data_IF_124622124149
#
_entry.id   IF_124622124149
#
_cell.length_a   1.000
_cell.length_b   1.000
_cell.length_c   1.000
_cell.angle_alpha   90.00
_cell.angle_beta   90.00
_cell.angle_gamma   90.00
#
_symmetry.space_group_name_H-M   'P 1'
#
loop_
_entity.id
_entity.type
_entity.pdbx_description
1 polymer ?
#
# COMPACT_ATOMS: atom_id res chain seq x y z
N UNK A 1 15.78 14.37 -6.44
CA UNK A 1 13.97 14.26 -6.09
C UNK A 1 14.35 14.47 -4.33
N UNK A 2 12.83 14.53 -4.10
CA UNK A 2 12.20 14.54 -3.21
C UNK A 2 11.60 13.10 -3.37
N UNK A 3 11.50 12.65 -2.30
CA UNK A 3 11.37 10.67 -1.73
C UNK A 3 10.21 11.27 -0.45
N UNK A 4 9.17 11.17 -0.55
CA UNK A 4 7.59 11.17 0.37
C UNK A 4 7.46 10.32 0.98
N UNK A 5 7.30 9.97 2.25
CA UNK A 5 7.01 8.48 3.03
C UNK A 5 5.49 8.70 2.78
N UNK A 6 5.10 7.28 3.08
CA UNK A 6 3.88 7.04 2.34
C UNK A 6 2.35 7.71 2.78
N UNK A 7 2.39 7.73 1.80
CA UNK A 7 1.06 9.15 1.34
C UNK A 7 -0.84 8.06 0.79
N UNK A 8 -0.66 6.87 0.60
CA UNK A 8 -1.89 6.32 0.30
C UNK A 8 -3.00 6.27 2.01
N UNK A 9 -4.11 6.35 1.57
CA UNK A 9 -4.75 6.76 2.91
C UNK A 9 -4.51 5.36 3.45
N UNK A 10 -4.81 5.72 4.66
CA UNK A 10 -4.16 4.63 6.49
C UNK A 10 -5.12 4.20 7.40
N UNK A 11 -4.57 3.50 8.43
CA UNK A 11 -5.46 3.41 8.96
C UNK A 11 -4.59 3.56 10.36
N UNK A 12 -4.75 4.13 11.46
CA UNK A 12 -3.66 3.61 12.87
C UNK A 12 -4.22 2.28 12.94
N UNK A 13 -2.85 1.58 13.42
CA UNK A 13 -3.04 0.38 14.12
C UNK A 13 -3.88 0.43 15.19
N UNK A 14 -4.71 -0.60 16.10
CA UNK A 14 -5.57 -0.50 17.56
C UNK A 14 -4.72 -0.86 18.28
N UNK A 15 -3.52 -1.20 18.29
CA UNK A 15 -2.84 -0.83 19.38
C UNK A 15 -2.19 0.62 19.24
N UNK A 16 -2.03 1.21 18.41
CA UNK A 16 -1.52 2.45 18.85
C UNK A 16 -2.34 3.79 19.03
N UNK A 17 -3.64 3.43 18.42
CA UNK A 17 -5.03 4.08 19.01
C UNK A 17 -5.55 3.30 20.76
N UNK A 18 -5.26 2.39 21.28
CA UNK A 18 -5.37 2.29 22.41
C UNK A 18 -4.58 2.57 23.32
N UNK A 19 -3.40 2.91 22.45
CA UNK A 19 -2.33 3.70 23.39
C UNK A 19 -1.85 5.22 23.37
N UNK A 20 -3.41 5.65 22.57
CA UNK A 20 -3.22 6.83 22.68
C UNK A 20 -2.01 7.68 21.59
N UNK A 21 -1.65 6.89 20.91
CA UNK A 21 -0.52 7.14 19.90
C UNK A 21 -0.97 6.80 18.48
N UNK A 22 -0.79 7.46 17.43
CA UNK A 22 -0.90 7.31 15.59
C UNK A 22 0.28 6.88 15.10
N UNK A 23 0.03 6.30 13.93
CA UNK A 23 0.55 6.09 12.77
C UNK A 23 1.60 7.33 11.99
N UNK A 24 2.52 7.30 12.51
CA UNK A 24 2.89 8.79 12.17
C UNK A 24 3.80 8.61 10.58
N UNK A 25 4.44 7.67 10.56
CA UNK A 25 5.21 7.23 9.10
C UNK A 25 4.32 6.56 8.25
N UNK A 26 3.24 6.15 8.54
CA UNK A 26 1.60 5.66 7.40
C UNK A 26 2.45 4.32 6.78
N UNK A 27 3.06 3.23 7.03
CA UNK A 27 3.26 2.27 6.02
C UNK A 27 2.14 1.17 6.82
N UNK A 28 1.01 1.76 6.35
CA UNK A 28 0.27 1.32 6.71
C UNK A 28 -1.65 1.37 5.96
N UNK A 29 -1.10 0.92 4.44
CA UNK A 29 -2.56 2.03 3.98
C UNK A 29 -3.40 0.57 3.64
N UNK A 30 -4.82 1.24 3.55
CA UNK A 30 -5.96 0.60 3.25
C UNK A 30 -6.49 1.42 1.51
N UNK A 31 -6.15 2.06 0.97
CA UNK A 31 -6.22 2.25 -0.18
C UNK A 31 -5.48 3.38 -1.22
N UNK A 32 -5.16 2.56 -2.19
CA UNK A 32 -3.97 2.94 -3.05
C UNK A 32 -3.99 3.83 -4.06
N UNK A 33 -4.82 4.39 -3.79
CA UNK A 33 -5.51 5.31 -5.27
C UNK A 33 -6.31 6.54 -4.30
N UNK A 34 -5.99 6.70 -3.31
CA UNK A 34 -6.61 8.04 -2.15
C UNK A 34 -5.25 8.25 -1.52
N UNK A 35 -4.73 9.92 -1.44
CA UNK A 35 -4.27 10.50 -0.52
C UNK A 35 -4.87 10.25 0.96
N UNK A 36 -3.45 10.08 2.29
CA UNK A 36 -3.72 9.96 3.26
C UNK A 36 -4.43 11.29 3.58
N UNK A 37 -5.32 11.42 3.87
CA UNK A 37 -6.65 12.52 4.29
C UNK A 37 -6.32 13.66 5.54
N UNK A 38 -5.37 12.98 6.63
CA UNK A 38 -4.71 13.97 7.80
C UNK A 38 -3.50 15.08 6.46
N UNK A 39 -3.22 14.33 5.55
CA UNK A 39 -2.04 15.18 4.91
C UNK A 39 -2.45 17.00 4.06
N UNK A 40 -4.02 16.69 3.91
CA UNK A 40 -4.66 17.73 2.96
C UNK A 40 -5.66 18.17 3.96
N UNK A 41 -6.52 19.43 3.67
CA UNK A 41 -7.07 19.44 4.57
C UNK A 41 -8.87 19.95 3.71
N UNK A 42 -9.12 19.81 2.74
CA UNK A 42 -10.29 20.01 1.89
C UNK A 42 -10.35 19.07 0.99
N UNK A 43 -9.34 18.89 -0.04
CA UNK A 43 -9.41 18.17 -1.16
C UNK A 43 -7.54 17.64 -1.48
N UNK A 44 -7.62 16.62 -0.66
CA UNK A 44 -6.25 16.03 -0.39
C UNK A 44 -5.54 15.57 -1.50
N UNK A 45 -6.24 14.86 -2.73
CA UNK A 45 -5.71 15.35 -3.90
C UNK A 45 -5.51 15.97 -4.98
N UNK A 46 -6.29 17.14 -4.99
CA UNK A 46 -6.06 18.45 -5.86
C UNK A 46 -4.66 19.19 -5.02
N UNK A 47 -4.51 19.47 -3.74
CA UNK A 47 -3.37 20.22 -3.02
C UNK A 47 -2.93 19.17 -2.88
N UNK A 48 -2.06 17.83 -3.16
CA UNK A 48 -1.40 16.69 -3.19
C UNK A 48 -0.56 17.26 -5.33
N UNK A 49 -1.76 17.21 -6.00
CA UNK A 49 -1.80 17.47 -7.23
C UNK A 49 -0.57 18.77 -7.57
N UNK A 50 -1.41 19.90 -6.98
CA UNK A 50 -1.01 20.81 -6.92
C UNK A 50 0.61 21.18 -6.18
N UNK A 51 0.90 20.85 -5.24
CA UNK A 51 1.91 20.51 -4.73
C UNK A 51 3.18 19.67 -5.87
N UNK A 52 3.00 18.28 -6.50
CA UNK A 52 3.60 18.18 -7.90
C UNK A 52 3.94 19.07 -8.52
N UNK A 53 3.13 19.99 -8.79
CA UNK A 53 2.93 20.89 -9.77
C UNK A 53 4.74 21.95 -9.48
N UNK A 54 3.93 22.00 -8.63
CA UNK A 54 4.88 23.31 -7.87
C UNK A 54 6.47 23.01 -7.86
N UNK A 55 6.61 21.66 -7.27
CA UNK A 55 7.82 21.01 -7.06
C UNK A 55 8.21 21.03 -8.24
N UNK A 56 7.76 20.39 -9.43
CA UNK A 56 8.07 20.20 -11.15
C UNK A 56 8.47 21.74 -11.89
N UNK A 57 7.77 22.81 -11.64
CA UNK A 57 8.10 24.34 -11.72
C UNK A 57 9.33 24.93 -11.29
N UNK A 58 10.00 24.10 -10.20
CA UNK A 58 11.07 24.27 -9.28
C UNK A 58 12.59 23.40 -9.91
N UNK A 59 11.91 22.57 -10.80
CA UNK A 59 12.76 20.98 -11.34
C UNK A 59 13.32 20.03 -10.22
N UNK A 60 12.45 19.93 -9.62
CA UNK A 60 12.44 18.64 -8.45
C UNK A 60 11.58 17.56 -8.45
N UNK A 61 11.73 16.35 -9.21
CA UNK A 61 11.38 15.34 -9.32
C UNK A 61 10.30 14.87 -8.13
N UNK A 62 9.27 14.05 -7.68
CA UNK A 62 8.60 13.13 -6.67
C UNK A 62 8.89 12.20 -6.73
N UNK A 63 9.80 11.35 -5.77
CA UNK A 63 9.36 10.14 -5.63
C UNK A 63 8.07 9.74 -4.46
N UNK A 64 7.21 8.64 -4.55
CA UNK A 64 6.48 7.87 -3.57
C UNK A 64 7.04 7.00 -2.81
N UNK A 65 7.29 6.72 -1.55
CA UNK A 65 7.37 5.91 -0.83
C UNK A 65 5.94 4.95 -1.12
N UNK A 66 5.91 3.19 -1.23
CA UNK A 66 4.74 2.81 -1.45
C UNK A 66 4.69 1.55 -1.08
N UNK A 67 3.96 1.33 -0.18
CA UNK A 67 3.02 -0.12 0.75
C UNK A 67 2.32 -0.75 -0.52
N UNK A 68 2.59 -2.14 -0.58
CA UNK A 68 1.83 -2.88 -1.39
C UNK A 68 2.02 -4.61 -0.85
N UNK A 69 2.86 -4.23 -0.08
CA UNK A 69 2.80 -5.62 0.43
C UNK A 69 2.07 -6.38 1.00
N UNK A 70 1.44 -5.26 2.27
CA UNK A 70 0.35 -5.31 2.76
C UNK A 70 0.09 -4.77 3.26
N UNK A 71 -1.42 -4.85 4.34
CA UNK A 71 -2.87 -3.82 4.28
C UNK A 71 -3.15 -3.47 5.86
N UNK A 72 -3.73 -2.42 6.21
CA UNK A 72 -4.38 -1.84 7.58
C UNK A 72 -5.25 -2.95 7.99
N UNK A 73 -5.30 -3.95 7.00
CA UNK A 73 -6.31 -4.77 7.84
C UNK A 73 -5.80 -5.97 8.69
N UNK A 74 -4.48 -6.14 8.54
CA UNK A 74 -3.51 -7.14 8.98
C UNK A 74 -3.91 -8.71 9.22
N UNK A 75 -4.25 -9.22 10.09
CA UNK A 75 -3.81 -10.60 10.50
C UNK A 75 -5.78 -10.94 10.59
N UNK A 76 -5.68 -12.18 10.68
CA UNK A 76 -6.96 -12.79 11.27
C UNK A 76 -7.98 -12.12 12.48
N UNK A 77 -7.72 -11.62 13.61
CA UNK A 77 -7.82 -10.54 14.54
C UNK A 77 -7.96 -8.96 14.27
N UNK A 78 -7.80 -8.82 13.03
CA UNK A 78 -7.74 -7.31 12.60
C UNK A 78 -8.43 -7.15 11.94
N UNK A 79 -8.97 -5.64 11.10
CA UNK A 79 -10.81 -5.49 11.34
C UNK A 79 -11.05 -5.77 9.22
N UNK A 80 -12.14 -5.87 9.20
CA UNK A 80 -12.78 -5.85 8.07
C UNK A 80 -12.78 -4.59 7.37
N UNK A 81 -12.50 -4.15 6.47
CA UNK A 81 -12.21 -2.58 6.33
C UNK A 81 -12.59 -2.59 4.69
N UNK A 82 -11.84 -3.61 4.27
CA UNK A 82 -11.93 -3.19 2.59
C UNK A 82 -11.68 -4.36 2.03
N UNK A 83 -10.33 -5.40 1.52
CA UNK A 83 -10.18 -6.01 0.63
C UNK A 83 -10.77 -7.91 0.88
N UNK A 84 -10.45 -7.52 2.61
CA UNK A 84 -10.92 -8.51 3.33
C UNK A 84 -12.87 -9.00 3.19
N UNK A 85 -13.17 -7.95 3.03
CA UNK A 85 -14.80 -7.96 3.15
C UNK A 85 -15.23 -8.25 1.83
N UNK A 86 -14.20 -7.77 0.48
CA UNK A 86 -14.77 -7.91 -0.78
C UNK A 86 -14.33 -9.40 -1.42
N UNK A 87 -13.11 -9.87 -1.15
CA UNK A 87 -12.80 -10.82 -1.54
C UNK A 87 -11.34 -11.35 -1.19
N UNK A 88 -11.15 -12.23 0.41
CA UNK A 88 -10.22 -12.26 1.21
C UNK A 88 -9.48 -13.38 0.73
N UNK A 89 -9.33 -14.40 -0.04
CA UNK A 89 -9.13 -15.63 -0.78
C UNK A 89 -8.77 -14.65 -2.00
N UNK A 90 -9.06 -13.86 -2.80
CA UNK A 90 -8.28 -13.30 -3.95
C UNK A 90 -6.94 -12.23 -3.32
N UNK A 91 -7.26 -11.39 -2.39
CA UNK A 91 -6.52 -10.35 -2.21
C UNK A 91 -5.45 -10.82 -1.56
N UNK A 92 -5.56 -11.73 -0.10
CA UNK A 92 -4.24 -11.92 0.66
C UNK A 92 -3.92 -13.67 0.49
N UNK A 93 -2.49 -13.54 0.60
CA UNK A 93 -2.07 -15.20 0.77
C UNK A 93 -2.31 -15.50 2.55
N UNK A 94 -3.40 -16.88 2.02
CA UNK A 94 -3.84 -17.79 3.40
C UNK A 94 -2.88 -19.18 3.46
N UNK A 95 -2.92 -19.10 4.56
CA UNK A 95 -2.13 -20.41 4.79
C UNK A 95 -2.71 -21.42 4.26
N UNK A 96 -2.24 -22.91 3.42
CA UNK A 96 -2.72 -23.36 2.60
C UNK A 96 -3.60 -24.60 3.15
N UNK A 97 -2.99 -24.78 4.52
CA UNK A 97 -3.41 -25.71 5.37
C UNK A 97 -4.65 -25.67 6.58
N UNK A 98 -4.49 -24.29 6.69
CA UNK A 98 -5.78 -23.36 7.21
C UNK A 98 -6.02 -22.12 6.98
N UNK A 99 -6.87 -22.25 5.75
CA UNK A 99 -7.39 -20.95 4.92
C UNK A 99 -7.80 -19.61 6.07
N UNK A 100 -8.48 -19.82 7.12
CA UNK A 100 -8.62 -18.60 8.24
C UNK A 100 -7.16 -18.10 8.49
N UNK A 101 -6.19 -18.43 8.61
CA UNK A 101 -4.82 -17.88 8.91
C UNK A 101 -4.13 -17.20 7.46
N UNK A 102 -3.26 -16.40 8.09
CA UNK A 102 -2.36 -15.67 6.59
C UNK A 102 -0.80 -15.88 7.03
N UNK A 103 -0.85 -15.64 6.10
CA UNK A 103 0.78 -16.20 5.37
C UNK A 103 1.26 -14.63 5.37
N UNK A 104 2.04 -14.17 6.19
CA UNK A 104 2.85 -13.04 7.37
C UNK A 104 4.16 -13.19 6.48
N UNK A 105 4.68 -12.79 5.03
CA UNK A 105 6.39 -12.74 4.65
C UNK A 105 6.75 -10.93 5.24
N UNK A 106 5.58 -10.12 5.71
CA UNK A 106 6.19 -8.64 5.91
C UNK A 106 6.49 -8.21 7.72
N UNK A 107 5.33 -9.24 8.33
CA UNK A 107 5.72 -8.92 9.80
C UNK A 107 4.36 -8.28 9.84
N UNK A 108 3.94 -7.68 9.34
CA UNK A 108 2.50 -6.75 9.22
C UNK A 108 0.87 -7.58 9.53
N UNK A 109 0.96 -9.01 9.79
CA UNK A 109 -0.30 -9.67 9.98
C UNK A 109 -0.48 -10.33 9.02
N UNK A 110 -0.38 -9.90 7.59
CA UNK A 110 -0.80 -10.56 6.36
C UNK A 110 0.08 -9.81 4.97
N UNK A 111 0.18 -10.82 3.91
CA UNK A 111 0.78 -10.14 2.71
C UNK A 111 -0.01 -10.34 1.45
N UNK A 112 -0.19 -9.14 0.74
CA UNK A 112 -1.17 -9.30 -0.02
C UNK A 112 -0.56 -10.31 -1.66
N UNK A 113 -1.89 -10.82 -2.17
CA UNK A 113 -1.74 -11.68 -2.79
C UNK A 113 -1.51 -11.38 -4.73
N UNK A 114 0.12 -11.03 -5.18
CA UNK A 114 0.65 -10.37 -6.08
C UNK A 114 0.17 -11.59 -7.22
N UNK A 115 0.26 -12.84 -6.94
CA UNK A 115 0.19 -13.85 -7.75
C UNK A 115 -1.35 -14.11 -8.25
N UNK A 116 -2.55 -13.26 -8.09
CA UNK A 116 -3.75 -13.46 -8.12
C UNK A 116 -4.01 -12.43 -9.51
N UNK A 117 -4.18 -12.47 -10.88
CA UNK A 117 -4.39 -11.02 -12.23
C UNK A 117 -5.09 -10.20 -11.49
N UNK A 118 -5.65 -9.94 -10.71
CA UNK A 118 -7.55 -9.29 -10.23
C UNK A 118 -6.13 -8.20 -9.52
N UNK A 119 -5.42 -8.75 -8.24
CA UNK A 119 -4.57 -7.86 -7.12
C UNK A 119 -3.37 -7.24 -7.91
N UNK A 120 -2.59 -8.12 -8.90
CA UNK A 120 -1.44 -7.79 -9.61
C UNK A 120 -2.31 -6.28 -10.58
N UNK A 121 -2.93 -6.42 -11.29
CA UNK A 121 -3.92 -5.64 -12.03
C UNK A 121 -4.17 -4.21 -11.18
N UNK A 122 -4.73 -4.26 -9.88
CA UNK A 122 -5.08 -3.12 -8.97
C UNK A 122 -3.86 -2.56 -8.44
N UNK A 123 -2.82 -3.49 -8.49
CA UNK A 123 -1.45 -2.56 -8.09
C UNK A 123 -0.37 -1.82 -9.19
N UNK A 124 -0.69 -2.46 -10.09
CA UNK A 124 -0.39 -1.94 -11.49
C UNK A 124 -1.29 -0.51 -11.92
N UNK A 125 -2.85 -0.76 -11.68
CA UNK A 125 -3.55 0.40 -11.81
C UNK A 125 -3.51 1.78 -10.69
N UNK A 126 -3.04 1.17 -9.68
CA UNK A 126 -2.49 2.39 -8.85
C UNK A 126 -1.44 2.88 -8.66
N UNK A 127 -0.28 2.21 -9.10
CA UNK A 127 1.02 2.82 -10.23
C UNK A 127 0.79 3.55 -11.23
N UNK A 128 0.04 3.01 -11.94
CA UNK A 128 -0.34 3.97 -13.63
C UNK A 128 -0.89 5.40 -12.89
N UNK A 129 -2.21 5.11 -12.14
CA UNK A 129 -3.09 6.56 -11.38
C UNK A 129 -1.94 7.37 -10.94
N UNK A 130 -0.92 7.11 -10.16
CA UNK A 130 0.26 7.55 -9.25
C UNK A 130 0.63 8.68 -10.01
N UNK A 131 1.22 7.78 -11.72
CA UNK A 131 2.18 8.43 -12.64
C UNK A 131 1.40 9.32 -13.79
N UNK A 132 0.35 8.97 -14.25
CA UNK A 132 -0.53 9.62 -15.25
C UNK A 132 -1.40 10.15 -14.71
N UNK A 133 -2.15 10.21 -13.62
CA UNK A 133 -3.07 11.41 -13.48
C UNK A 133 -2.14 11.78 -12.03
N UNK A 134 -1.45 11.83 -11.38
CA UNK A 134 -1.14 12.14 -10.14
C UNK A 134 0.66 13.20 -10.22
N UNK A 135 1.41 12.32 -11.62
CA UNK A 135 1.92 13.57 -11.90
C UNK A 135 3.75 12.44 -11.12
N UNK A 136 3.43 11.89 -10.23
CA UNK A 136 4.55 11.39 -9.63
C UNK A 136 5.91 10.66 -10.99
N UNK A 137 6.88 10.90 -10.52
CA UNK A 137 8.07 10.55 -11.14
C UNK A 137 8.82 9.02 -10.80
N UNK A 138 8.27 8.43 -9.95
CA UNK A 138 8.40 6.93 -9.81
C UNK A 138 8.61 6.44 -8.22
N UNK A 139 8.85 5.40 -7.55
CA UNK A 139 8.79 4.59 -6.43
C UNK A 139 10.11 3.97 -5.94
N UNK A 140 9.43 4.00 -4.20
CA UNK A 140 10.68 3.39 -3.61
C UNK A 140 9.42 2.45 -3.10
N UNK A 141 9.62 1.09 -3.23
CA UNK A 141 9.04 -0.01 -2.92
C UNK A 141 9.07 -0.47 -1.58
N UNK A 142 8.06 -0.26 -0.56
CA UNK A 142 8.57 -0.62 0.64
C UNK A 142 8.62 -2.60 0.90
N UNK A 143 9.67 -2.93 1.62
CA UNK A 143 9.77 -4.36 1.71
C UNK A 143 9.71 -5.29 0.07
N UNK A 144 10.34 -5.00 -0.80
CA UNK A 144 10.25 -4.98 -2.01
C UNK A 144 10.14 -6.24 -2.36
N UNK A 145 10.76 -7.60 -2.10
CA UNK A 145 11.39 -8.50 -1.69
C UNK A 145 10.13 -9.90 -1.80
N UNK A 146 8.96 -9.08 -0.88
CA UNK A 146 7.65 -9.78 -0.63
C UNK A 146 7.03 -9.52 -1.46
N UNK A 147 6.94 -8.86 -2.51
CA UNK A 147 6.19 -8.35 -3.92
C UNK A 147 5.91 -9.75 -4.70
N UNK A 148 7.91 -10.06 -5.32
CA UNK A 148 8.16 -10.92 -5.73
C UNK A 148 8.15 -12.49 -5.27
N UNK A 149 7.29 -12.72 -4.25
CA UNK A 149 6.71 -14.56 -3.45
C UNK A 149 6.28 -14.92 -4.74
N UNK A 150 5.76 -16.28 -4.85
CA UNK A 150 4.86 -16.57 -5.51
C UNK A 150 5.07 -18.26 -4.19
N UNK A 151 3.91 -19.30 -5.01
CA UNK A 151 3.78 -20.13 -4.39
C UNK A 151 5.07 -21.32 -3.82
N UNK A 152 6.56 -20.76 -4.68
CA UNK A 152 7.66 -21.91 -4.12
C UNK A 152 8.61 -20.61 -3.34
N UNK A 153 7.96 -19.60 -2.63
CA UNK A 153 8.76 -19.04 -2.35
C UNK A 153 9.23 -17.29 -3.41
N UNK A 154 10.29 -16.99 -3.02
CA UNK A 154 11.05 -15.74 -3.55
C UNK A 154 11.05 -16.78 -5.55
N UNK A 155 10.43 -15.85 -6.02
CA UNK A 155 10.91 -15.77 -7.67
C UNK A 155 11.52 -14.65 -8.59
N UNK A 156 12.36 -14.77 -8.50
CA UNK A 156 13.27 -13.75 -9.79
C UNK A 156 12.44 -13.58 -11.02
N UNK A 157 11.22 -13.81 -10.81
CA UNK A 157 10.96 -13.96 -12.04
C UNK A 157 9.35 -13.75 -12.44
N UNK A 158 8.79 -13.04 -10.96
CA UNK A 158 8.00 -12.51 -10.79
C UNK A 158 7.52 -11.65 -11.68
N UNK A 159 5.77 -11.13 -11.71
CA UNK A 159 5.78 -9.88 -12.51
C UNK A 159 6.25 -8.53 -11.72
N UNK A 160 6.85 -8.29 -10.56
CA UNK A 160 7.15 -7.62 -9.87
C UNK A 160 8.62 -7.92 -9.51
#
# INVERSE_FOLDING_TARGET
>A
PLELLPIHGLIDDRRLVEMKLVNYWGYNSIAFFAPEQRYGQDNPLDEFRTTVARLHDAGIEVLLDVVYNHTAEGNHLGPTLSFRGIDNASYYWLMPDNPRYYDDFTGCGSSVNLTHPRVLQLVMDSLRYWVEVCHVDGFRFDLATTLARGHNGFDRNSGF
#
